data_IF_051561517716
#
_entry.id   IF_051561517716
#
_cell.length_a   1.000
_cell.length_b   1.000
_cell.length_c   1.000
_cell.angle_alpha   90.00
_cell.angle_beta   90.00
_cell.angle_gamma   90.00
#
_symmetry.space_group_name_H-M   'P 1'
#
loop_
_entity.id
_entity.type
_entity.pdbx_description
1 polymer ?
#
# COMPACT_ATOMS: atom_id res chain seq x y z
N UNK A 1 2.50 8.04 -22.69
CA UNK A 1 3.74 6.85 -23.40
C UNK A 1 4.79 6.83 -22.79
N UNK A 2 5.90 8.22 -22.92
CA UNK A 2 6.66 8.34 -22.60
C UNK A 2 7.24 7.24 -21.15
N UNK A 3 6.45 7.10 -20.48
CA UNK A 3 6.85 6.56 -19.09
C UNK A 3 7.02 5.27 -19.13
N UNK A 4 6.26 4.58 -19.71
CA UNK A 4 6.35 3.23 -20.32
C UNK A 4 7.64 2.72 -20.94
N UNK A 5 8.01 3.54 -22.08
CA UNK A 5 8.70 3.36 -22.71
C UNK A 5 9.95 3.59 -22.00
N UNK A 6 10.49 4.48 -21.23
CA UNK A 6 11.31 4.40 -19.86
C UNK A 6 11.24 3.18 -19.13
N UNK A 7 10.00 2.60 -18.56
CA UNK A 7 10.05 1.95 -17.94
C UNK A 7 10.54 0.20 -18.50
N UNK A 8 9.94 0.10 -19.88
CA UNK A 8 10.61 -0.85 -20.36
C UNK A 8 12.12 -0.68 -21.02
N UNK A 9 12.71 -0.04 -21.13
CA UNK A 9 14.29 0.31 -21.32
C UNK A 9 15.44 -0.58 -19.44
N UNK A 10 14.05 0.10 -18.32
CA UNK A 10 14.70 -0.04 -16.99
C UNK A 10 14.62 -1.76 -17.01
N UNK A 11 12.82 -2.44 -17.36
CA UNK A 11 12.96 -4.05 -16.94
C UNK A 11 13.64 -4.91 -16.96
N UNK A 12 14.78 -4.78 -17.75
CA UNK A 12 15.74 -5.87 -18.04
C UNK A 12 16.39 -5.86 -16.98
N UNK A 13 16.66 -4.89 -16.13
CA UNK A 13 17.67 -4.99 -14.85
C UNK A 13 16.91 -4.82 -13.52
N UNK A 14 15.46 -5.13 -13.67
CA UNK A 14 14.39 -5.34 -12.65
C UNK A 14 14.54 -6.91 -11.91
N UNK A 15 14.53 -7.97 -13.22
CA UNK A 15 15.03 -9.22 -12.98
C UNK A 15 15.45 -10.07 -11.49
N UNK A 16 15.00 -10.57 -11.14
CA UNK A 16 15.82 -11.21 -9.70
C UNK A 16 16.96 -12.29 -10.52
N UNK A 17 17.83 -12.21 -10.10
CA UNK A 17 19.15 -13.36 -10.64
C UNK A 17 18.54 -14.70 -10.61
N UNK A 18 19.06 -15.36 -11.49
CA UNK A 18 18.71 -16.75 -11.61
C UNK A 18 19.38 -17.31 -10.45
N UNK A 19 18.52 -18.53 -9.91
CA UNK A 19 19.30 -19.33 -8.53
C UNK A 19 19.11 -18.79 -7.43
N UNK A 20 18.62 -17.65 -7.25
CA UNK A 20 18.43 -16.80 -5.83
C UNK A 20 17.23 -17.60 -5.67
N UNK A 21 16.85 -17.10 -4.36
CA UNK A 21 15.20 -17.21 -3.77
C UNK A 21 14.57 -16.29 -4.06
N UNK A 22 14.68 -15.17 -4.49
CA UNK A 22 14.02 -14.15 -5.04
C UNK A 22 13.64 -14.56 -6.76
N UNK A 23 13.87 -15.35 -7.42
CA UNK A 23 13.84 -15.89 -8.42
C UNK A 23 12.14 -17.04 -8.33
N UNK A 24 12.89 -17.49 -7.33
CA UNK A 24 11.89 -18.95 -6.89
C UNK A 24 10.47 -18.55 -7.72
N UNK A 25 9.60 -19.53 -8.35
CA UNK A 25 8.25 -18.85 -8.61
C UNK A 25 7.78 -19.30 -7.56
N UNK A 26 6.51 -18.65 -6.81
CA UNK A 26 5.60 -19.33 -5.89
C UNK A 26 4.26 -18.79 -5.75
N UNK A 27 3.05 -19.37 -5.43
CA UNK A 27 1.59 -19.70 -5.91
C UNK A 27 1.61 -18.47 -4.17
N UNK A 28 0.87 -17.18 -4.33
CA UNK A 28 0.34 -16.94 -2.96
C UNK A 28 -1.43 -16.49 -3.16
N UNK A 29 -1.91 -16.90 -2.25
CA UNK A 29 -3.20 -16.00 -2.04
C UNK A 29 -3.36 -14.84 -2.37
N UNK A 30 -4.02 -14.10 -2.95
CA UNK A 30 -4.58 -13.08 -3.32
C UNK A 30 -4.97 -12.27 -2.16
N UNK A 31 -6.33 -12.53 -1.91
CA UNK A 31 -6.46 -12.08 -0.71
C UNK A 31 -6.51 -12.80 0.72
N UNK A 32 -5.71 -12.72 1.02
CA UNK A 32 -5.03 -13.65 2.24
C UNK A 32 -5.82 -12.99 4.11
N UNK A 33 -7.05 -13.22 3.79
CA UNK A 33 -7.95 -12.73 5.12
C UNK A 33 -8.71 -13.64 5.89
N UNK A 34 -8.94 -14.09 7.45
CA UNK A 34 -9.73 -14.67 7.60
C UNK A 34 -11.46 -15.24 7.40
N UNK A 35 -11.77 -14.19 6.51
CA UNK A 35 -12.81 -14.92 5.80
C UNK A 35 -12.53 -15.90 4.93
N UNK A 36 -11.31 -15.98 3.78
CA UNK A 36 -11.10 -16.87 2.92
C UNK A 36 -10.12 -18.36 3.98
N UNK A 37 -10.76 -18.17 5.11
CA UNK A 37 -9.48 -19.34 6.06
C UNK A 37 -11.04 -20.39 6.55
N UNK A 38 -11.15 -21.57 6.10
CA UNK A 38 -11.92 -22.37 7.12
C UNK A 38 -11.08 -23.21 7.75
N UNK A 39 -12.15 -22.96 8.87
CA UNK A 39 -11.70 -23.89 10.39
C UNK A 39 -12.46 -24.68 10.54
N UNK A 40 -12.26 -25.81 11.60
CA UNK A 40 -12.56 -26.56 12.39
C UNK A 40 -13.19 -26.41 13.67
N UNK A 41 -13.99 -26.67 14.19
CA UNK A 41 -14.73 -26.58 15.56
C UNK A 41 -13.42 -26.61 16.91
N UNK A 42 -12.35 -27.65 16.17
CA UNK A 42 -11.07 -27.46 17.11
C UNK A 42 -10.33 -26.54 16.40
N UNK A 43 -10.43 -25.34 16.03
CA UNK A 43 -10.22 -24.16 16.01
C UNK A 43 -8.85 -24.80 14.89
N UNK A 44 -8.68 -26.13 14.27
CA UNK A 44 -7.85 -26.48 12.84
C UNK A 44 -8.17 -25.58 11.28
N UNK A 45 -7.12 -25.27 10.55
CA UNK A 45 -7.09 -24.90 9.70
C UNK A 45 -7.62 -26.32 8.59
N UNK A 46 -8.67 -25.81 7.66
CA UNK A 46 -9.39 -27.23 6.87
C UNK A 46 -9.11 -26.91 5.49
N UNK A 47 -8.96 -25.35 4.99
CA UNK A 47 -8.62 -24.92 3.81
C UNK A 47 -8.91 -23.91 3.36
N UNK A 48 -8.33 -23.40 2.40
CA UNK A 48 -8.33 -22.10 1.96
C UNK A 48 -9.04 -21.25 0.98
N UNK A 49 -9.87 -20.88 0.56
CA UNK A 49 -11.31 -20.54 -0.43
C UNK A 49 -10.81 -19.16 -1.17
N UNK A 50 -11.22 -19.17 -2.32
CA UNK A 50 -11.27 -17.78 -2.92
C UNK A 50 -10.23 -17.74 -3.51
N UNK A 51 -9.24 -18.53 -4.27
CA UNK A 51 -8.08 -18.20 -5.07
C UNK A 51 -8.42 -17.99 -6.26
N UNK A 52 -9.78 -16.98 -6.57
CA UNK A 52 -9.53 -16.00 -8.15
C UNK A 52 -8.76 -15.39 -8.35
N UNK A 53 -8.09 -15.18 -9.16
CA UNK A 53 -6.87 -13.98 -9.53
C UNK A 53 -5.40 -14.38 -9.09
N UNK A 54 -4.89 -15.88 -8.60
CA UNK A 54 -4.05 -16.23 -7.79
C UNK A 54 -3.38 -16.29 -9.57
N UNK A 55 -1.88 -15.55 -9.02
CA UNK A 55 -0.79 -15.90 -9.82
C UNK A 55 0.25 -16.30 -9.38
N UNK A 56 1.25 -17.13 -10.04
CA UNK A 56 2.28 -17.76 -9.77
C UNK A 56 3.95 -16.47 -10.06
N UNK A 57 4.33 -15.82 -9.21
CA UNK A 57 4.94 -15.09 -9.24
C UNK A 57 6.39 -15.31 -8.38
N UNK A 58 7.55 -14.78 -9.47
CA UNK A 58 8.55 -14.85 -8.08
C UNK A 58 8.32 -14.52 -7.17
N UNK A 59 9.11 -15.10 -6.61
CA UNK A 59 9.29 -14.71 -4.62
C UNK A 59 9.26 -13.14 -4.69
N UNK A 60 10.71 -12.71 -5.06
CA UNK A 60 10.58 -11.25 -5.28
C UNK A 60 9.38 -10.13 -5.90
N UNK A 61 9.00 -10.56 -6.56
CA UNK A 61 7.40 -10.10 -6.69
C UNK A 61 5.82 -10.17 -5.82
N UNK A 62 6.24 -11.17 -5.18
CA UNK A 62 4.59 -12.01 -4.76
C UNK A 62 4.87 -11.38 -3.10
N UNK A 63 6.41 -11.54 -2.74
CA UNK A 63 6.74 -11.16 -1.13
C UNK A 63 5.94 -9.89 -0.43
N UNK A 64 5.34 -10.14 0.78
CA UNK A 64 4.57 -9.15 1.93
C UNK A 64 4.13 -9.18 2.62
N UNK A 65 3.60 -8.81 3.17
CA UNK A 65 2.52 -9.14 4.67
C UNK A 65 0.99 -8.70 3.19
N UNK A 66 0.36 -9.76 3.53
CA UNK A 66 -1.01 -9.38 3.33
C UNK A 66 -1.74 -8.30 3.76
N UNK A 67 -2.67 -7.62 2.69
CA UNK A 67 -3.47 -6.80 3.47
C UNK A 67 -4.17 -6.64 4.68
N UNK A 68 -4.84 -7.60 4.98
CA UNK A 68 -5.50 -7.97 6.41
C UNK A 68 -4.96 -8.16 7.33
N UNK A 69 -3.45 -8.35 7.31
CA UNK A 69 -2.39 -8.16 8.79
C UNK A 69 -1.70 -7.31 8.66
N UNK A 70 -1.50 -5.96 7.36
CA UNK A 70 -0.59 -4.46 7.12
C UNK A 70 -1.12 -3.72 8.28
N UNK A 71 -0.07 -2.96 8.91
CA UNK A 71 -0.78 -1.96 9.70
C UNK A 71 0.42 -0.87 9.38
N UNK A 72 1.19 -0.43 7.86
CA UNK A 72 1.73 0.29 7.97
C UNK A 72 1.25 1.75 8.02
N UNK A 73 2.35 3.03 8.15
CA UNK A 73 1.48 3.91 8.72
C UNK A 73 1.65 4.13 10.32
N UNK A 74 1.95 3.31 10.87
CA UNK A 74 2.03 3.20 12.25
C UNK A 74 3.75 2.98 12.65
N UNK A 75 4.28 3.90 13.14
CA UNK A 75 5.77 3.73 13.68
C UNK A 75 6.14 2.33 13.95
N UNK A 76 5.64 1.98 14.91
CA UNK A 76 5.99 1.04 15.85
C UNK A 76 5.86 -0.15 15.53
N UNK A 77 4.50 -0.62 14.15
CA UNK A 77 4.50 -2.11 13.37
C UNK A 77 5.82 -1.19 12.56
N UNK A 78 6.00 -0.72 11.69
CA UNK A 78 7.25 -0.28 10.87
C UNK A 78 8.48 -0.71 11.35
N UNK A 79 8.66 -0.34 12.62
CA UNK A 79 9.84 -0.71 12.90
C UNK A 79 9.28 -2.23 13.63
N UNK A 80 8.73 -2.58 13.01
CA UNK A 80 8.05 -4.13 14.03
C UNK A 80 8.81 -4.23 15.62
N UNK A 81 8.13 -3.27 16.44
CA UNK A 81 8.39 -3.03 17.57
C UNK A 81 7.52 -4.56 17.72
N UNK A 82 7.77 -5.21 19.57
CA UNK A 82 7.23 -5.95 20.01
C UNK A 82 6.27 -5.05 20.80
N UNK A 83 4.61 -5.04 20.32
CA UNK A 83 3.35 -4.77 21.17
C UNK A 83 2.91 -4.49 22.01
N UNK A 84 3.04 -3.41 23.22
CA UNK A 84 2.20 -3.35 24.12
C UNK A 84 1.07 -4.28 24.11
N UNK A 85 0.52 -4.81 25.06
CA UNK A 85 -0.80 -5.50 25.04
C UNK A 85 -1.33 -4.90 25.94
N UNK A 86 -1.11 -3.89 27.09
CA UNK A 86 -1.80 -3.16 28.27
C UNK A 86 -2.72 -2.02 28.15
N UNK A 87 -3.50 -1.81 28.61
CA UNK A 87 -4.80 -1.03 27.98
C UNK A 87 -4.32 0.38 28.70
N UNK A 88 -3.85 1.65 28.52
CA UNK A 88 -3.76 2.74 29.00
C UNK A 88 -4.17 2.68 29.91
N UNK A 89 -3.56 3.33 31.33
CA UNK A 89 -4.25 3.96 32.67
C UNK A 89 -5.11 4.47 32.81
N UNK A 90 -5.82 5.03 32.05
CA UNK A 90 -7.04 6.27 31.80
C UNK A 90 -7.90 5.38 30.83
N UNK A 91 -7.81 4.13 30.42
CA UNK A 91 -8.69 3.37 29.85
C UNK A 91 -10.18 3.32 29.87
N UNK A 92 -10.62 3.28 31.08
CA UNK A 92 -11.59 3.19 31.63
C UNK A 92 -12.58 4.08 32.05
N UNK A 93 -11.76 5.78 31.94
CA UNK A 93 -12.56 6.73 31.54
C UNK A 93 -12.65 7.55 30.39
N UNK A 94 -12.10 6.53 29.28
CA UNK A 94 -12.83 6.75 27.57
C UNK A 94 -13.96 6.17 27.11
N UNK A 95 -13.88 7.69 26.42
CA UNK A 95 -15.55 7.34 25.84
C UNK A 95 -15.96 5.43 25.01
N UNK A 96 -16.61 4.71 24.42
CA UNK A 96 -16.83 3.42 24.27
C UNK A 96 -15.98 3.84 22.68
N UNK A 97 -16.41 4.64 22.23
CA UNK A 97 -15.67 4.74 20.92
C UNK A 97 -14.29 4.75 20.45
N UNK A 98 -13.98 5.51 21.73
CA UNK A 98 -12.17 5.40 22.05
C UNK A 98 -12.08 4.30 22.39
N UNK A 99 -12.25 3.52 23.15
CA UNK A 99 -11.98 2.13 23.97
C UNK A 99 -12.39 1.61 22.98
N UNK A 100 -12.81 1.13 21.60
CA UNK A 100 -12.97 0.71 20.47
C UNK A 100 -11.58 0.84 19.46
N UNK A 101 -11.42 2.19 19.34
CA UNK A 101 -10.20 2.94 18.86
C UNK A 101 -8.75 1.99 19.28
N UNK A 102 -8.41 2.05 21.13
CA UNK A 102 -7.34 1.95 21.51
C UNK A 102 -7.14 0.05 21.07
N UNK A 103 -8.15 -0.35 21.25
CA UNK A 103 -8.31 -1.88 21.50
C UNK A 103 -8.10 -2.50 19.94
N UNK A 104 -8.59 -1.43 18.83
CA UNK A 104 -8.24 -1.98 17.54
C UNK A 104 -6.58 -1.46 16.86
N UNK A 105 -6.41 -0.75 17.72
CA UNK A 105 -4.89 0.03 17.60
C UNK A 105 -3.81 -0.91 18.07
N UNK A 106 -4.04 -1.74 19.31
CA UNK A 106 -3.00 -2.72 19.57
C UNK A 106 -3.54 -4.37 18.77
N UNK A 107 -5.00 -4.38 18.60
CA UNK A 107 -4.80 -5.44 17.67
C UNK A 107 -4.53 -5.29 16.34
N UNK A 108 -4.10 -4.13 15.63
CA UNK A 108 -3.67 -4.42 14.07
C UNK A 108 -1.80 -4.33 14.58
N UNK A 109 -1.19 -3.89 15.41
CA UNK A 109 0.12 -3.65 15.78
C UNK A 109 0.33 -5.19 15.77
N UNK A 110 -0.26 -6.10 17.22
CA UNK A 110 0.00 -7.26 17.22
C UNK A 110 0.30 -8.08 16.17
N UNK A 111 -1.10 -7.81 15.30
CA UNK A 111 -1.19 -9.26 14.12
C UNK A 111 0.02 -8.83 12.57
N UNK A 112 0.30 -7.36 13.08
CA UNK A 112 1.28 -7.26 11.59
C UNK A 112 2.77 -7.70 12.53
N UNK A 113 2.94 -7.71 13.48
CA UNK A 113 4.11 -7.87 14.35
C UNK A 113 4.36 -9.31 14.56
N UNK A 114 2.89 -10.85 15.09
CA UNK A 114 3.32 -11.49 14.31
C UNK A 114 3.02 -12.28 13.44
N UNK A 115 2.54 -11.73 12.67
CA UNK A 115 2.50 -12.27 11.07
C UNK A 115 4.06 -12.25 10.44
N UNK A 116 5.07 -11.20 11.05
CA UNK A 116 6.37 -10.95 10.61
C UNK A 116 7.57 -11.83 11.15
N UNK A 117 6.85 -11.82 12.72
CA UNK A 117 7.77 -12.89 13.54
C UNK A 117 7.72 -14.45 13.66
N UNK A 118 6.17 -14.51 12.93
CA UNK A 118 6.24 -16.26 12.18
C UNK A 118 6.52 -16.20 11.20
N UNK A 119 6.81 -15.04 9.87
CA UNK A 119 7.23 -15.40 8.79
C UNK A 119 8.58 -15.48 8.94
N UNK A 120 9.28 -14.69 9.20
CA UNK A 120 10.53 -14.85 10.23
C UNK A 120 10.91 -16.41 10.50
N UNK A 121 10.53 -16.77 11.57
CA UNK A 121 10.85 -18.47 11.88
C UNK A 121 10.44 -19.91 10.66
N UNK A 122 9.42 -19.36 10.13
CA UNK A 122 9.12 -20.47 9.23
C UNK A 122 9.36 -19.97 7.77
N UNK A 123 9.89 -19.42 7.68
CA UNK A 123 9.86 -19.27 5.65
C UNK A 123 10.65 -17.50 6.19
N UNK A 124 12.41 -17.74 6.54
CA UNK A 124 13.40 -16.89 6.31
C UNK A 124 13.19 -16.08 4.78
N UNK A 125 13.56 -16.94 3.79
CA UNK A 125 13.34 -16.14 2.84
C UNK A 125 12.42 -15.53 1.91
N UNK A 126 11.25 -15.48 2.88
CA UNK A 126 10.13 -14.69 2.57
C UNK A 126 10.29 -13.52 2.83
N UNK A 127 10.29 -13.78 4.55
CA UNK A 127 10.77 -11.78 5.54
C UNK A 127 11.85 -11.83 4.88
N UNK A 128 13.28 -12.43 4.46
CA UNK A 128 14.24 -11.28 3.63
C UNK A 128 13.59 -10.66 2.61
N UNK A 129 12.86 -11.40 2.03
CA UNK A 129 12.03 -10.52 0.82
C UNK A 129 10.87 -9.00 1.11
N UNK A 130 10.59 -9.47 2.16
CA UNK A 130 9.41 -8.44 2.54
C UNK A 130 10.08 -6.94 2.79
N UNK A 131 11.74 -7.44 3.80
CA UNK A 131 12.16 -6.28 3.97
C UNK A 131 13.70 -5.66 3.43
N UNK A 132 13.48 -6.31 1.89
CA UNK A 132 14.47 -5.61 1.05
C UNK A 132 14.27 -4.57 -0.29
N UNK A 133 14.82 -3.95 0.41
CA UNK A 133 14.60 -2.24 -0.01
C UNK A 133 14.52 -2.65 -1.85
N UNK A 134 15.37 -3.52 -2.49
CA UNK A 134 15.36 -3.24 -3.95
C UNK A 134 14.33 -4.31 -4.26
N UNK A 135 13.72 -5.24 -3.54
CA UNK A 135 12.76 -5.70 -3.27
C UNK A 135 11.71 -5.02 -3.91
N UNK A 136 11.01 -3.98 -2.67
CA UNK A 136 10.02 -3.05 -2.51
C UNK A 136 10.22 -2.42 -3.38
N UNK A 137 11.21 -1.65 -4.14
CA UNK A 137 11.39 -0.73 -5.45
C UNK A 137 10.94 -1.65 -6.48
N UNK A 138 11.09 -2.67 -6.79
CA UNK A 138 10.88 -3.31 -8.30
C UNK A 138 9.12 -4.04 -7.67
N UNK A 139 8.71 -4.07 -6.89
CA UNK A 139 7.40 -4.17 -6.56
C UNK A 139 6.90 -3.19 -7.16
N UNK A 140 6.96 -1.94 -6.63
CA UNK A 140 6.46 -1.03 -6.68
C UNK A 140 6.68 -0.62 -8.55
N UNK A 141 7.27 -0.48 -9.05
CA UNK A 141 7.74 -0.37 -9.85
C UNK A 141 7.26 -1.33 -10.94
N UNK A 142 6.70 -2.56 -10.66
CA UNK A 142 6.12 -3.27 -11.52
C UNK A 142 4.14 -3.43 -11.17
N UNK A 143 4.00 -3.00 -10.03
CA UNK A 143 2.79 -2.40 -9.58
C UNK A 143 2.26 -1.49 -10.75
N UNK A 144 3.04 -0.13 -10.74
CA UNK A 144 2.78 1.11 -10.80
C UNK A 144 2.67 0.88 -12.62
N UNK A 145 3.34 0.26 -13.23
CA UNK A 145 3.75 -0.16 -14.66
C UNK A 145 2.66 -0.83 -14.99
N UNK A 146 1.75 -1.75 -14.46
CA UNK A 146 0.70 -2.49 -14.19
C UNK A 146 -0.46 -1.55 -14.63
N UNK A 147 -0.56 -0.47 -13.68
CA UNK A 147 -1.92 0.33 -13.65
C UNK A 147 -1.93 1.32 -14.30
N UNK A 148 -1.65 1.50 -15.94
CA UNK A 148 -1.19 2.74 -16.80
C UNK A 148 -3.11 3.60 -17.01
N UNK A 149 -3.95 2.76 -16.65
CA UNK A 149 -5.34 3.34 -16.69
C UNK A 149 -5.31 4.19 -15.67
N UNK A 150 -5.13 4.40 -14.19
CA UNK A 150 -5.46 4.78 -13.26
C UNK A 150 -4.66 6.43 -13.69
N UNK A 151 -5.19 7.33 -14.42
CA UNK A 151 -4.81 8.16 -14.77
C UNK A 151 -3.60 8.63 -15.50
N UNK A 152 -2.99 9.97 -14.53
CA UNK A 152 -1.46 9.84 -15.15
C UNK A 152 -0.03 8.82 -14.49
N UNK A 153 0.62 8.66 -15.08
CA UNK A 153 1.93 7.77 -14.77
C UNK A 153 2.76 8.27 -13.54
N UNK A 154 2.39 9.40 -13.30
CA UNK A 154 3.05 10.33 -12.30
C UNK A 154 3.84 9.03 -11.29
N UNK A 155 3.00 8.13 -10.88
CA UNK A 155 3.42 7.13 -10.24
C UNK A 155 4.77 6.19 -10.20
N UNK A 156 4.34 5.96 -11.63
CA UNK A 156 5.39 4.91 -12.38
C UNK A 156 6.88 5.80 -12.86
N UNK A 157 6.33 7.08 -12.69
CA UNK A 157 7.88 8.36 -13.05
C UNK A 157 8.76 8.00 -11.86
N UNK A 158 8.14 8.53 -10.34
CA UNK A 158 8.69 8.58 -9.18
C UNK A 158 9.14 7.49 -9.16
N UNK A 159 8.63 6.27 -9.12
CA UNK A 159 9.02 4.91 -8.99
C UNK A 159 10.30 4.86 -9.41
N UNK A 160 10.46 5.30 -11.24
CA UNK A 160 11.83 5.30 -11.54
C UNK A 160 12.81 6.14 -11.37
N UNK A 161 12.40 7.24 -10.79
CA UNK A 161 13.42 8.15 -10.25
C UNK A 161 14.22 7.38 -9.16
N UNK A 162 13.37 7.02 -7.93
CA UNK A 162 13.72 6.32 -6.71
C UNK A 162 14.43 5.11 -6.97
N UNK A 163 14.55 5.14 -8.01
CA UNK A 163 15.39 3.42 -8.51
C UNK A 163 16.60 3.63 -9.09
N UNK A 164 16.50 5.17 -10.04
CA UNK A 164 17.97 5.55 -10.56
C UNK A 164 18.56 6.21 -9.59
N UNK A 165 18.09 6.73 -8.23
CA UNK A 165 18.85 7.45 -7.32
C UNK A 165 19.36 6.19 -6.43
N UNK A 166 18.65 5.11 -6.43
CA UNK A 166 19.50 3.72 -5.77
C UNK A 166 19.97 3.00 -6.56
N UNK A 167 20.17 3.00 -7.97
CA UNK A 167 20.42 2.43 -8.74
C UNK A 167 21.48 1.39 -8.32
N UNK A 168 22.65 1.78 -8.25
CA UNK A 168 23.73 0.57 -7.50
C UNK A 168 23.01 -0.76 -6.33
N UNK A 169 22.07 -0.46 -5.76
CA UNK A 169 21.11 -0.99 -4.36
C UNK A 169 20.67 -2.24 -5.18
N UNK A 170 20.06 -1.19 -6.53
CA UNK A 170 18.94 -2.07 -6.97
C UNK A 170 19.70 -3.24 -8.21
N UNK A 171 21.02 -3.36 -8.26
CA UNK A 171 21.32 -3.93 -9.05
C UNK A 171 21.95 -5.21 -8.31
N UNK A 172 21.13 -6.54 -8.51
CA UNK A 172 21.81 -7.69 -7.48
C UNK A 172 22.72 -7.82 -8.30
N UNK A 173 24.21 -8.51 -6.80
CA UNK A 173 25.53 -9.38 -7.60
C UNK A 173 25.78 -10.22 -8.27
N UNK A 174 24.63 -10.72 -8.95
CA UNK A 174 24.61 -11.70 -9.35
C UNK A 174 23.43 -12.25 -10.74
N UNK A 175 23.00 -10.78 -11.12
CA UNK A 175 22.30 -10.56 -11.79
C UNK A 175 22.71 -10.09 -13.31
N UNK A 176 23.71 -9.51 -13.65
CA UNK A 176 24.20 -9.79 -14.97
C UNK A 176 25.34 -10.29 -14.82
N UNK A 177 26.37 -11.08 -15.67
CA UNK A 177 27.85 -11.16 -15.74
C UNK A 177 28.62 -9.46 -15.75
N UNK A 178 28.93 -8.81 -14.82
CA UNK A 178 29.47 -7.95 -14.80
C UNK A 178 31.05 -8.06 -15.77
N UNK A 179 31.16 -7.67 -16.80
CA UNK A 179 32.27 -7.70 -17.89
C UNK A 179 33.46 -6.27 -16.83
N UNK A 180 34.38 -6.63 -16.28
CA UNK A 180 35.34 -5.99 -15.87
C UNK A 180 34.40 -4.94 -14.58
N UNK A 181 33.76 -5.77 -13.29
CA UNK A 181 33.85 -5.09 -12.37
C UNK A 181 33.18 -3.57 -12.32
N UNK A 182 32.82 -3.38 -12.89
CA UNK A 182 32.17 -2.13 -12.98
C UNK A 182 30.23 -2.21 -13.20
N UNK A 183 29.20 -1.70 -12.35
CA UNK A 183 28.48 -1.51 -12.70
C UNK A 183 27.77 -0.40 -14.03
N UNK A 184 26.59 -1.46 -14.52
CA UNK A 184 25.99 -0.38 -15.69
C UNK A 184 25.14 0.74 -14.98
N UNK A 185 25.41 1.86 -16.21
CA UNK A 185 24.98 3.31 -16.04
C UNK A 185 23.57 2.78 -15.83
N UNK A 186 22.47 3.59 -15.58
CA UNK A 186 21.21 3.97 -15.38
C UNK A 186 20.54 4.21 -16.81
N UNK A 187 19.80 2.94 -16.99
CA UNK A 187 19.51 3.03 -18.33
C UNK A 187 18.45 4.27 -18.95
N UNK A 188 17.89 5.13 -18.33
CA UNK A 188 17.56 6.36 -18.25
C UNK A 188 17.91 7.51 -17.29
N UNK A 189 17.86 8.10 -17.81
CA UNK A 189 18.49 9.59 -16.87
C UNK A 189 17.24 10.88 -17.19
N UNK A 190 16.85 11.36 -16.12
CA UNK A 190 15.89 12.63 -15.58
C UNK A 190 16.61 14.20 -15.62
N UNK A 191 16.36 15.08 -16.28
CA UNK A 191 16.77 16.39 -15.84
C UNK A 191 16.62 16.51 -14.12
N UNK A 192 17.07 17.08 -13.61
CA UNK A 192 16.80 18.19 -12.48
C UNK A 192 15.26 18.38 -12.31
N UNK A 193 15.11 19.56 -12.80
CA UNK A 193 13.56 19.93 -13.09
C UNK A 193 12.68 18.87 -13.50
N UNK A 194 13.00 18.00 -14.16
CA UNK A 194 11.68 17.00 -14.42
C UNK A 194 11.94 16.06 -12.71
N UNK A 195 13.19 15.94 -12.19
CA UNK A 195 12.99 15.25 -10.93
C UNK A 195 12.05 15.95 -9.78
N UNK A 196 12.36 17.08 -9.74
CA UNK A 196 11.53 18.25 -8.82
C UNK A 196 10.18 18.14 -9.14
N UNK A 197 9.90 18.75 -9.96
CA UNK A 197 8.69 18.23 -10.76
C UNK A 197 7.72 17.54 -10.30
N UNK A 198 8.38 16.04 -10.48
CA UNK A 198 7.49 14.61 -10.90
C UNK A 198 7.50 14.46 -9.10
N UNK A 199 8.07 14.69 -8.19
CA UNK A 199 8.24 14.32 -7.17
C UNK A 199 7.60 15.26 -6.16
N UNK A 200 7.25 16.50 -6.73
CA UNK A 200 6.62 17.60 -5.86
C UNK A 200 4.94 17.28 -6.03
N UNK A 201 4.77 16.65 -7.52
CA UNK A 201 3.56 16.51 -7.65
C UNK A 201 2.78 14.56 -7.12
N UNK A 202 4.11 13.82 -7.12
CA UNK A 202 3.55 12.55 -6.60
C UNK A 202 3.61 12.51 -5.09
N UNK A 203 4.29 13.82 -4.02
CA UNK A 203 4.17 14.02 -2.87
C UNK A 203 2.18 14.68 -2.72
N UNK A 204 1.86 15.32 -3.50
CA UNK A 204 0.84 16.02 -3.61
C UNK A 204 -0.17 15.21 -3.84
N UNK A 205 0.32 13.88 -4.60
CA UNK A 205 -1.43 13.17 -5.13
C UNK A 205 -1.30 11.71 -3.47
N UNK A 206 -0.04 11.64 -3.14
CA UNK A 206 -0.14 11.27 -1.63
C UNK A 206 -0.62 11.39 -0.79
N UNK A 207 -0.89 13.24 -0.19
CA UNK A 207 -1.56 14.14 0.40
C UNK A 207 -2.47 13.46 0.07
N UNK A 208 -3.07 13.55 -1.00
CA UNK A 208 -4.84 13.61 -1.27
C UNK A 208 -5.36 12.65 -1.26
N UNK A 209 -4.18 11.68 -1.42
CA UNK A 209 -4.88 9.82 -1.17
C UNK A 209 -5.29 9.98 0.86
N UNK A 210 -3.77 10.17 1.24
CA UNK A 210 -3.92 9.88 2.36
C UNK A 210 -4.76 11.36 3.03
N UNK A 211 -5.47 12.44 2.55
CA UNK A 211 -6.70 12.88 3.38
C UNK A 211 -7.89 12.50 2.82
N UNK A 212 -7.97 11.63 1.68
CA UNK A 212 -9.72 10.51 1.09
C UNK A 212 -9.22 9.28 2.59
N UNK A 213 -8.33 8.46 2.73
CA UNK A 213 -8.48 7.48 3.63
C UNK A 213 -9.04 8.26 5.20
N UNK A 214 -8.72 9.64 5.49
CA UNK A 214 -8.89 10.42 6.59
C UNK A 214 -10.21 10.82 6.90
N UNK A 215 -10.55 10.98 5.68
CA UNK A 215 -12.47 11.27 5.37
C UNK A 215 -13.11 10.31 5.44
N UNK A 216 -12.93 8.91 4.61
CA UNK A 216 -13.12 7.62 4.75
C UNK A 216 -13.62 7.39 6.50
N UNK A 217 -12.19 6.93 6.86
CA UNK A 217 -12.42 6.62 8.47
C UNK A 217 -13.04 7.50 9.33
N UNK A 218 -13.79 8.97 9.20
CA UNK A 218 -14.19 10.10 9.96
C UNK A 218 -15.59 9.74 9.42
N UNK A 219 -15.85 9.60 8.42
CA UNK A 219 -17.55 8.70 8.06
C UNK A 219 -17.55 7.38 8.66
N UNK A 220 -16.44 6.74 8.87
CA UNK A 220 -17.09 5.16 8.93
C UNK A 220 -17.24 4.39 7.77
N UNK A 221 -16.38 4.88 7.09
CA UNK A 221 -16.48 4.07 5.33
C UNK A 221 -15.34 3.20 5.56
N UNK A 222 -15.51 2.17 5.32
CA UNK A 222 -14.27 1.18 4.94
C UNK A 222 -13.30 1.56 3.80
N UNK A 223 -12.20 1.12 3.56
CA UNK A 223 -11.23 1.62 2.60
C UNK A 223 -11.63 0.61 1.49
N UNK A 224 -13.23 0.04 1.08
CA UNK A 224 -13.26 -0.09 -0.18
C UNK A 224 -14.50 0.53 -0.92
N UNK A 225 -15.01 1.89 0.08
CA UNK A 225 -16.42 2.63 0.25
C UNK A 225 -17.61 1.59 0.13
N UNK A 226 -17.28 0.63 1.58
CA UNK A 226 -18.77 0.00 1.90
C UNK A 226 -19.19 0.46 3.00
N UNK A 227 -20.29 0.49 4.05
CA UNK A 227 -20.87 0.89 5.14
C UNK A 227 -21.91 -0.21 5.28
N UNK A 228 -22.22 -0.62 6.42
CA UNK A 228 -23.47 -1.12 6.61
C UNK A 228 -25.07 -0.65 6.41
N UNK A 229 -25.46 -0.74 6.00
CA UNK A 229 -27.08 -0.62 5.37
C UNK A 229 -27.99 0.60 6.64
N UNK A 230 -27.90 0.01 7.77
CA UNK A 230 -28.30 0.67 9.07
C UNK A 230 -27.73 1.72 9.10
N UNK A 231 -26.37 2.14 9.00
CA UNK A 231 -25.70 2.75 9.25
C UNK A 231 -25.62 3.95 7.93
N UNK A 232 -26.54 3.66 6.72
CA UNK A 232 -26.12 4.62 5.47
C UNK A 232 -26.53 5.73 5.39
N UNK A 233 -28.16 6.31 6.29
CA UNK A 233 -28.24 7.36 6.62
C UNK A 233 -27.69 8.49 7.30
N UNK A 234 -27.40 7.89 8.43
CA UNK A 234 -26.54 8.60 9.50
C UNK A 234 -24.88 9.22 8.89
N UNK A 235 -24.20 7.86 7.88
CA UNK A 235 -23.32 8.17 7.43
C UNK A 235 -23.31 9.68 6.10
N UNK A 236 -24.77 9.65 5.80
CA UNK A 236 -24.75 10.63 4.37
C UNK A 236 -25.03 11.78 5.24
N UNK A 237 -26.05 11.71 6.13
CA UNK A 237 -26.04 13.11 6.69
C UNK A 237 -24.66 13.72 7.65
N UNK A 238 -23.78 12.82 7.54
CA UNK A 238 -22.38 12.85 8.33
C UNK A 238 -21.23 13.68 7.13
N UNK A 239 -21.83 12.94 6.17
CA UNK A 239 -20.66 13.24 4.65
C UNK A 239 -21.06 14.96 4.25
N UNK A 240 -22.80 14.99 4.23
CA UNK A 240 -23.10 16.68 4.03
C UNK A 240 -22.72 17.60 5.00
N UNK A 241 -22.48 17.55 6.62
CA UNK A 241 -22.02 18.04 7.57
C UNK A 241 -20.99 18.36 7.26
N UNK A 242 -19.76 17.23 6.82
CA UNK A 242 -18.13 17.33 6.64
C UNK A 242 -18.05 18.41 5.34
N UNK A 243 -19.03 18.23 4.29
CA UNK A 243 -18.46 18.91 2.57
C UNK A 243 -19.25 20.62 3.18
N UNK A 244 -20.26 21.24 3.81
CA UNK A 244 -20.44 21.98 4.43
C UNK A 244 -19.63 23.05 5.22
N UNK A 245 -18.32 22.05 6.04
CA UNK A 245 -17.87 22.67 6.72
C UNK A 245 -16.57 22.91 6.14
N UNK A 246 -16.05 22.00 4.88
CA UNK A 246 -15.22 22.01 4.19
C UNK A 246 -15.45 23.34 3.14
N UNK A 247 -16.82 23.66 2.63
CA UNK A 247 -16.96 24.71 2.05
C UNK A 247 -17.05 26.15 2.85
N UNK A 248 -16.74 26.35 4.14
CA UNK A 248 -17.27 27.13 5.07
C UNK A 248 -15.58 27.73 5.32
N UNK A 249 -14.47 26.69 5.18
CA UNK A 249 -13.15 26.29 5.85
C UNK A 249 -12.62 27.04 4.44
N UNK A 250 -13.22 27.29 3.17
CA UNK A 250 -12.66 27.32 1.62
C UNK A 250 -12.38 28.46 1.42
N UNK A 251 -11.05 29.27 1.57
CA UNK A 251 -10.36 30.62 1.56
C UNK A 251 -10.41 31.12 0.50
N UNK A 252 -10.69 30.27 -0.93
CA UNK A 252 -10.47 30.89 -2.42
C UNK A 252 -11.63 30.03 -3.40
N UNK A 253 -12.34 30.71 -4.21
CA UNK A 253 -12.76 30.19 -5.11
C UNK A 253 -12.88 29.04 -6.01
N UNK A 254 -11.06 29.19 -6.03
CA UNK A 254 -11.12 27.58 -6.68
C UNK A 254 -11.47 26.00 -5.33
N UNK A 255 -11.17 26.64 -4.25
CA UNK A 255 -11.34 25.65 -3.32
C UNK A 255 -12.33 25.42 -3.05
N UNK A 256 -13.63 26.75 -3.28
CA UNK A 256 -15.01 26.48 -3.51
C UNK A 256 -15.37 25.17 -4.10
N UNK A 257 -14.90 25.82 -5.49
CA UNK A 257 -15.05 25.15 -6.96
C UNK A 257 -15.57 23.59 -6.50
N UNK A 258 -13.40 23.41 -6.26
CA UNK A 258 -12.92 22.05 -5.70
C UNK A 258 -14.27 21.30 -4.95
N UNK A 259 -14.47 22.02 -3.53
CA UNK A 259 -15.34 20.90 -2.93
C UNK A 259 -16.72 20.78 -3.42
N UNK A 260 -17.18 21.66 -3.97
CA UNK A 260 -18.40 21.99 -5.06
C UNK A 260 -18.76 20.89 -5.64
N UNK A 261 -17.56 20.51 -6.45
CA UNK A 261 -18.15 19.72 -7.61
C UNK A 261 -17.06 18.77 -7.68
N UNK A 262 -16.35 18.17 -6.58
CA UNK A 262 -15.40 17.29 -6.69
C UNK A 262 -15.69 16.75 -5.14
N UNK A 263 -16.70 16.91 -4.14
CA UNK A 263 -16.47 16.07 -3.20
C UNK A 263 -16.92 14.65 -3.56
N UNK A 264 -16.04 13.61 -2.59
CA UNK A 264 -15.86 12.71 -3.13
C UNK A 264 -17.04 11.27 -2.31
N UNK A 265 -18.25 11.83 -1.60
CA UNK A 265 -19.32 11.56 -0.97
C UNK A 265 -20.42 11.65 -1.31
N UNK A 266 -20.64 13.06 -2.50
CA UNK A 266 -21.76 13.07 -2.85
C UNK A 266 -22.89 12.59 -3.31
N UNK A 267 -24.28 12.05 -3.58
CA UNK A 267 -24.90 11.48 -3.85
C UNK A 267 -25.29 11.73 -5.35
N UNK A 268 -24.43 11.11 -6.35
CA UNK A 268 -25.09 11.68 -7.65
C UNK A 268 -26.38 10.69 -8.20
N UNK A 269 -26.95 11.81 -8.64
CA UNK A 269 -27.94 11.11 -9.48
C UNK A 269 -27.50 10.02 -11.18
N UNK A 270 -27.29 8.74 -10.64
CA UNK A 270 -26.44 8.70 -12.02
C UNK A 270 -27.81 8.44 -13.59
N UNK A 271 -29.09 9.16 -13.22
CA UNK A 271 -29.97 8.88 -13.92
C UNK A 271 -30.43 10.68 -14.12
N UNK A 272 -30.03 11.86 -14.19
CA UNK A 272 -29.97 13.42 -14.12
C UNK A 272 -29.38 13.16 -15.49
#
# INVERSE_FOLDING_TARGET
MRNISDYLKLAPFLGFGTGTALHRPVLRHPDFQPNNILMSDSKEIIGLVDWQHSSVLPLGLAAGIPKHFQNYGDPDSEMLREPQLDLPPNFDSLSPSEQVSVRETIRKRLVHFLYAAFTRRLNEEHYDAIFDNSVITRQKLFKSAGTPWEGDSIALRADMIHAMQNWNDMLLPNSLEYTNGTFPLPPVQYQDNIIQDTLDLYTRHEEADTAMVQMQLALGVDVLGWIPNDNFEATKELAQEMKSKMLEAAETEHDITAVRDHFPFDDFDEHA
#
